data_IF_650075894852
#
_entry.id   IF_650075894852
#
_cell.length_a   1.000
_cell.length_b   1.000
_cell.length_c   1.000
_cell.angle_alpha   90.00
_cell.angle_beta   90.00
_cell.angle_gamma   90.00
#
_symmetry.space_group_name_H-M   'P 1'
#
loop_
_entity.id
_entity.type
_entity.pdbx_description
1 polymer ?
#
# COMPACT_ATOMS: atom_id res chain seq x y z
N UNK A 1 9.44 -23.99 -24.43
CA UNK A 1 9.18 -25.13 -22.96
C UNK A 1 8.34 -24.53 -22.22
N UNK A 2 7.25 -24.59 -22.26
CA UNK A 2 5.69 -24.17 -20.90
C UNK A 2 6.04 -24.75 -19.57
N UNK A 3 6.32 -23.51 -19.14
CA UNK A 3 6.73 -23.71 -17.78
C UNK A 3 5.56 -23.96 -16.74
N UNK A 4 5.60 -24.62 -15.81
CA UNK A 4 4.66 -25.18 -15.13
C UNK A 4 5.09 -25.18 -14.03
N UNK A 5 3.80 -24.44 -13.00
CA UNK A 5 4.30 -23.86 -11.76
C UNK A 5 3.37 -24.66 -10.81
N UNK A 6 3.59 -25.51 -9.32
CA UNK A 6 2.37 -26.06 -8.75
C UNK A 6 1.39 -25.07 -7.89
N UNK A 7 1.96 -23.30 -7.92
CA UNK A 7 2.01 -22.67 -7.29
C UNK A 7 2.38 -20.79 -7.83
N UNK A 8 0.69 -20.18 -8.26
CA UNK A 8 0.85 -18.97 -8.64
C UNK A 8 0.60 -17.92 -7.65
N UNK A 9 1.72 -17.00 -7.32
CA UNK A 9 1.27 -15.77 -6.51
C UNK A 9 1.25 -14.57 -6.81
N UNK A 10 -0.12 -13.60 -6.66
CA UNK A 10 -0.40 -12.70 -7.73
C UNK A 10 0.40 -11.55 -6.41
N UNK A 11 1.02 -10.73 -6.41
CA UNK A 11 1.70 -9.77 -5.76
C UNK A 11 2.83 -10.06 -4.77
N UNK A 12 4.09 -9.36 -5.01
CA UNK A 12 4.89 -9.78 -4.04
C UNK A 12 5.24 -9.09 -3.08
N UNK A 13 4.31 -8.46 -1.89
CA UNK A 13 4.02 -7.59 -0.99
C UNK A 13 4.03 -8.71 0.26
N UNK A 14 3.74 -8.10 1.70
CA UNK A 14 4.21 -9.18 3.04
C UNK A 14 3.65 -10.08 2.56
N UNK A 15 2.71 -10.25 2.51
CA UNK A 15 1.80 -11.66 2.16
C UNK A 15 2.23 -12.35 0.97
N UNK A 16 2.40 -12.29 0.18
CA UNK A 16 2.58 -12.97 -0.73
C UNK A 16 4.16 -13.53 -0.92
N UNK A 17 5.14 -12.14 -0.15
CA UNK A 17 6.83 -13.12 -0.04
C UNK A 17 6.58 -14.23 0.91
N UNK A 18 5.76 -13.74 2.12
CA UNK A 18 6.09 -15.13 3.13
C UNK A 18 5.34 -16.49 2.50
N UNK A 19 4.06 -16.29 1.84
CA UNK A 19 3.68 -17.47 0.73
C UNK A 19 4.55 -17.89 -0.05
N UNK A 20 5.04 -17.39 -0.56
CA UNK A 20 6.50 -17.59 -1.11
C UNK A 20 7.23 -18.46 -1.13
N UNK A 21 8.04 -17.87 0.37
CA UNK A 21 8.79 -18.24 1.04
C UNK A 21 8.19 -19.61 1.96
N UNK A 22 7.55 -19.93 2.39
CA UNK A 22 6.94 -21.20 3.00
C UNK A 22 6.89 -22.20 2.12
N UNK A 23 6.11 -21.69 0.63
CA UNK A 23 5.41 -23.19 -0.47
C UNK A 23 6.75 -23.31 -1.13
N UNK A 24 7.88 -22.52 -1.34
CA UNK A 24 9.36 -22.63 -1.75
C UNK A 24 10.11 -23.68 -0.44
N UNK A 25 10.06 -23.83 0.59
CA UNK A 25 10.76 -24.89 1.32
C UNK A 25 10.68 -26.01 1.24
N UNK A 26 9.90 -26.65 0.26
CA UNK A 26 9.84 -28.02 -0.17
C UNK A 26 10.63 -27.66 -1.93
N UNK A 27 11.92 -28.38 -1.85
CA UNK A 27 12.56 -28.32 -3.35
C UNK A 27 11.65 -28.88 -4.36
N UNK A 28 10.83 -29.70 -4.55
CA UNK A 28 10.03 -30.27 -4.96
C UNK A 28 8.25 -29.80 -5.38
N UNK A 29 8.33 -28.20 -4.79
CA UNK A 29 7.35 -27.28 -5.47
C UNK A 29 7.93 -26.39 -5.98
N UNK A 30 7.06 -26.11 -7.44
CA UNK A 30 8.13 -24.53 -8.07
C UNK A 30 6.77 -23.96 -7.84
N UNK A 31 7.37 -22.81 -7.48
CA UNK A 31 6.15 -21.31 -7.26
C UNK A 31 6.88 -20.34 -8.23
N UNK A 32 5.59 -19.52 -8.05
CA UNK A 32 5.94 -18.42 -9.48
C UNK A 32 5.46 -17.44 -8.56
N UNK A 33 6.14 -16.02 -8.59
CA UNK A 33 5.54 -15.06 -7.45
C UNK A 33 5.68 -13.76 -8.58
N UNK A 34 4.60 -13.36 -9.29
CA UNK A 34 4.37 -12.32 -9.83
C UNK A 34 3.58 -10.76 -9.20
N UNK A 35 4.79 -9.81 -9.77
CA UNK A 35 4.72 -8.68 -9.21
C UNK A 35 4.45 -7.81 -10.36
N UNK A 36 3.13 -6.93 -9.65
CA UNK A 36 3.14 -5.22 -10.81
C UNK A 36 4.15 -4.54 -11.28
N UNK A 37 4.67 -4.15 -10.08
CA UNK A 37 5.17 -3.11 -9.43
C UNK A 37 6.95 -3.40 -10.53
N UNK A 38 7.96 -2.59 -10.20
CA UNK A 38 9.38 -2.46 -10.60
C UNK A 38 9.93 -3.28 -9.31
N UNK A 39 11.27 -3.69 -9.42
CA UNK A 39 12.23 -4.19 -8.24
C UNK A 39 12.73 -2.76 -7.57
N UNK A 40 12.66 -2.99 -6.09
CA UNK A 40 12.72 -2.11 -5.28
C UNK A 40 14.19 -1.26 -4.96
N UNK A 41 14.62 -1.05 -6.24
CA UNK A 41 16.20 -0.29 -6.73
C UNK A 41 15.76 1.12 -5.97
N UNK A 42 15.22 1.74 -6.06
CA UNK A 42 14.86 3.15 -5.45
C UNK A 42 15.34 3.36 -3.73
N UNK A 43 16.49 4.43 -4.00
CA UNK A 43 17.30 4.27 -2.94
C UNK A 43 16.65 4.84 -1.48
N UNK A 44 14.95 5.84 -1.52
CA UNK A 44 14.36 6.11 -0.43
C UNK A 44 13.51 4.49 0.20
N UNK A 45 13.67 3.51 -0.79
CA UNK A 45 13.15 2.05 0.11
C UNK A 45 14.00 1.76 0.94
N UNK A 46 15.27 1.70 0.68
CA UNK A 46 16.28 1.61 2.06
C UNK A 46 16.99 2.08 2.64
N UNK A 47 16.70 3.66 2.93
CA UNK A 47 16.93 4.55 3.93
C UNK A 47 15.58 4.89 5.12
N UNK A 48 15.58 4.86 5.64
CA UNK A 48 14.90 4.77 7.00
C UNK A 48 14.17 6.04 7.00
N UNK A 49 14.61 7.01 7.03
CA UNK A 49 13.68 8.19 6.72
C UNK A 49 13.25 8.49 5.09
N UNK A 50 13.53 7.53 4.21
CA UNK A 50 13.05 7.72 3.03
C UNK A 50 11.77 7.88 2.63
N UNK A 51 10.90 7.14 3.47
CA UNK A 51 9.20 7.22 3.06
C UNK A 51 9.20 8.70 3.25
N UNK A 52 9.49 9.43 4.14
CA UNK A 52 9.01 11.06 4.08
C UNK A 52 9.34 11.51 2.89
N UNK A 53 10.19 11.10 1.55
CA UNK A 53 10.17 11.81 0.38
C UNK A 53 9.51 11.11 -0.90
N UNK A 54 8.41 10.22 0.08
CA UNK A 54 7.57 10.15 -1.05
C UNK A 54 6.44 11.27 -1.31
N UNK A 55 6.39 11.56 -2.52
CA UNK A 55 5.39 12.62 -2.38
C UNK A 55 3.98 12.18 -3.26
N UNK A 56 2.48 12.89 -3.86
CA UNK A 56 2.14 12.29 -4.14
C UNK A 56 2.24 11.40 -5.55
N UNK A 57 2.58 11.81 -6.44
CA UNK A 57 3.06 11.25 -7.41
C UNK A 57 4.41 10.04 -7.65
N UNK A 58 4.28 9.32 -6.18
CA UNK A 58 5.53 8.20 -5.73
C UNK A 58 5.74 6.94 -7.39
N UNK A 59 6.16 7.03 -7.81
CA UNK A 59 6.51 6.02 -9.01
C UNK A 59 6.55 4.69 -8.56
N UNK A 60 6.68 4.58 -7.12
CA UNK A 60 6.43 3.26 -6.38
C UNK A 60 5.41 2.33 -6.04
N UNK A 61 4.14 3.32 -6.37
CA UNK A 61 3.20 3.45 -5.63
C UNK A 61 1.92 3.55 -6.47
N UNK A 62 0.65 2.91 -6.36
CA UNK A 62 -0.41 2.93 -7.24
C UNK A 62 -1.28 4.25 -7.30
N UNK A 63 -1.07 5.06 -6.29
CA UNK A 63 -1.47 6.29 -6.20
C UNK A 63 -2.90 6.66 -6.28
N UNK A 64 -3.26 5.47 -5.28
CA UNK A 64 -5.13 5.47 -5.12
C UNK A 64 -5.49 6.73 -4.49
N UNK A 65 -6.65 6.98 -4.56
CA UNK A 65 -7.35 8.38 -4.20
C UNK A 65 -8.63 7.78 -3.64
N UNK A 66 -9.22 8.25 -2.30
CA UNK A 66 -10.78 8.03 -2.30
C UNK A 66 -11.67 8.84 -3.29
N UNK A 67 -12.76 8.36 -3.49
CA UNK A 67 -14.00 9.02 -4.06
C UNK A 67 -14.42 10.24 -3.10
N UNK A 68 -14.49 11.41 -3.53
CA UNK A 68 -14.86 12.82 -2.63
C UNK A 68 -15.72 12.12 -1.62
N UNK A 69 -15.62 12.62 -0.22
CA UNK A 69 -16.16 12.38 0.99
C UNK A 69 -16.80 13.19 1.80
N UNK A 70 -18.16 13.46 1.53
CA UNK A 70 -19.14 14.33 2.26
C UNK A 70 -19.01 14.83 3.26
N UNK A 71 -18.28 14.19 4.09
CA UNK A 71 -17.87 14.42 5.54
C UNK A 71 -17.03 15.36 5.51
N UNK A 72 -16.05 15.51 4.95
CA UNK A 72 -14.83 15.96 4.60
C UNK A 72 -15.30 17.48 3.98
N UNK A 73 -14.52 18.73 4.70
CA UNK A 73 -15.25 20.00 3.87
C UNK A 73 -14.68 20.41 2.65
N UNK A 74 -15.54 20.90 1.60
CA UNK A 74 -15.08 21.41 0.74
C UNK A 74 -13.75 21.96 0.27
N UNK A 75 -13.35 21.45 -1.06
CA UNK A 75 -12.08 22.17 -1.29
C UNK A 75 -11.48 22.21 -2.40
N UNK A 76 -11.20 23.79 -3.05
CA UNK A 76 -10.93 24.07 -4.25
C UNK A 76 -9.87 23.58 -5.10
N UNK A 77 -10.12 22.68 -6.13
CA UNK A 77 -9.68 22.27 -7.20
C UNK A 77 -9.50 22.52 -8.16
N UNK A 78 -7.99 22.66 -8.84
CA UNK A 78 -7.62 23.07 -10.13
C UNK A 78 -8.07 22.07 -11.32
N UNK A 79 -8.95 22.34 -12.29
CA UNK A 79 -9.48 20.94 -13.32
C UNK A 79 -9.07 22.00 -14.56
N UNK A 80 -8.34 20.84 -15.57
CA UNK A 80 -7.91 21.00 -16.87
C UNK A 80 -10.05 21.40 -17.57
N UNK A 81 -9.87 22.65 -18.09
CA UNK A 81 -10.91 22.99 -18.26
C UNK A 81 -11.20 23.46 -19.77
N UNK A 82 -10.33 23.62 -20.24
CA UNK A 82 -10.26 23.52 -21.69
C UNK A 82 -8.07 23.19 -22.22
N UNK A 83 -8.21 23.39 -23.62
CA UNK A 83 -6.96 23.51 -24.10
C UNK A 83 -7.05 24.48 -25.11
N UNK A 84 -6.06 25.87 -25.10
CA UNK A 84 -6.20 26.46 -26.20
C UNK A 84 -4.33 26.60 -26.97
N UNK A 85 -4.33 26.69 -27.88
CA UNK A 85 -3.56 26.78 -28.63
C UNK A 85 -3.26 27.91 -29.35
N UNK A 86 -2.11 28.98 -29.00
CA UNK A 86 -1.83 29.92 -29.21
C UNK A 86 -0.95 30.09 -30.68
N UNK A 87 -0.87 31.66 -31.00
CA UNK A 87 -0.88 31.94 -32.65
C UNK A 87 0.66 30.50 -32.90
N UNK A 88 1.87 30.62 -32.13
CA UNK A 88 2.73 30.08 -32.30
C UNK A 88 2.31 28.79 -32.49
N UNK A 89 1.38 28.19 -31.91
CA UNK A 89 1.34 26.68 -31.95
C UNK A 89 1.27 25.90 -30.49
N UNK A 90 1.96 27.00 -29.79
CA UNK A 90 2.13 26.34 -28.11
C UNK A 90 0.49 25.87 -27.23
N UNK A 91 0.44 24.91 -26.75
CA UNK A 91 -0.61 24.69 -26.29
C UNK A 91 -0.96 24.98 -24.36
N UNK A 92 -1.77 25.63 -24.29
CA UNK A 92 -2.31 26.24 -23.10
C UNK A 92 -2.97 25.70 -21.97
N UNK A 93 -3.16 25.14 -21.01
CA UNK A 93 -4.86 24.61 -19.94
C UNK A 93 -4.90 25.63 -19.60
N UNK A 94 -6.31 26.04 -20.02
CA UNK A 94 -6.85 26.93 -19.08
C UNK A 94 -7.42 25.65 -17.70
N UNK A 95 -7.12 26.21 -16.77
CA UNK A 95 -7.32 25.73 -15.15
C UNK A 95 -8.66 26.42 -14.65
N UNK A 96 -9.69 25.94 -14.66
CA UNK A 96 -10.77 26.31 -13.76
C UNK A 96 -10.76 25.67 -11.99
N UNK A 97 -11.67 26.24 -11.03
CA UNK A 97 -11.66 26.15 -9.58
C UNK A 97 -13.10 25.83 -9.73
N UNK A 98 -12.97 24.35 -9.21
CA UNK A 98 -14.22 23.53 -8.79
C UNK A 98 -14.09 23.16 -7.08
N UNK A 99 -15.40 23.43 -6.57
CA UNK A 99 -15.44 23.03 -5.60
C UNK A 99 -15.72 21.57 -5.25
N UNK A 100 -14.61 20.46 -4.94
CA UNK A 100 -15.45 19.59 -4.45
C UNK A 100 -14.66 18.44 -2.91
N UNK A 101 -15.64 17.68 -2.84
CA UNK A 101 -15.28 17.41 -1.48
C UNK A 101 -13.95 16.59 -1.49
N UNK A 102 -13.38 16.90 0.35
CA UNK A 102 -12.08 16.67 0.01
C UNK A 102 -11.59 14.74 -0.35
N UNK A 103 -10.72 14.43 -0.66
CA UNK A 103 -10.35 13.18 -1.48
C UNK A 103 -9.12 12.62 -0.50
N UNK A 104 -9.21 11.69 0.20
CA UNK A 104 -7.75 11.32 0.77
C UNK A 104 -6.97 10.07 -0.18
N UNK A 105 -5.14 10.40 0.09
CA UNK A 105 -4.90 10.01 -0.57
C UNK A 105 -4.50 8.23 0.04
N UNK A 106 -4.32 7.45 -0.60
CA UNK A 106 -4.38 6.15 -0.57
C UNK A 106 -3.59 5.15 -0.92
N UNK A 107 -2.28 5.14 -0.21
CA UNK A 107 -0.59 4.85 -0.60
C UNK A 107 -1.00 2.99 -0.70
N UNK A 108 -0.76 2.99 -1.94
CA UNK A 108 -0.35 1.09 -1.95
C UNK A 108 0.88 0.95 -3.14
N UNK A 109 1.84 0.19 -2.10
CA UNK A 109 3.09 0.32 -2.68
C UNK A 109 3.10 -0.93 -4.28
N UNK A 110 3.72 -0.56 -5.42
CA UNK A 110 3.64 -1.19 -6.84
C UNK A 110 5.44 -1.52 -6.81
N UNK A 111 5.98 -2.18 -5.96
CA UNK A 111 6.85 -2.48 -6.18
C UNK A 111 7.23 -3.94 -5.79
N UNK A 112 8.43 -4.69 -5.58
CA UNK A 112 8.55 -5.80 -4.96
C UNK A 112 8.79 -5.43 -3.14
N UNK A 113 8.20 -6.26 -2.24
CA UNK A 113 8.09 -5.51 -1.11
C UNK A 113 6.63 -5.42 -1.02
N UNK A 114 5.84 -4.47 -1.85
CA UNK A 114 4.61 -3.80 -1.62
C UNK A 114 4.70 -2.54 -0.96
N UNK A 115 3.66 -2.62 -0.40
CA UNK A 115 3.46 -1.55 0.75
C UNK A 115 4.37 -1.91 1.91
N UNK A 116 5.32 -2.95 1.83
CA UNK A 116 6.12 -2.89 3.37
C UNK A 116 7.37 -2.06 2.59
N UNK A 117 7.68 -1.81 1.41
CA UNK A 117 8.84 -0.76 0.97
C UNK A 117 8.64 0.60 0.84
N UNK A 118 7.01 1.15 1.10
CA UNK A 118 6.70 2.25 1.24
C UNK A 118 6.23 3.00 2.36
N UNK A 119 6.07 1.58 3.40
CA UNK A 119 5.45 2.52 5.11
C UNK A 119 6.24 3.59 5.81
N UNK A 120 5.90 3.84 6.95
CA UNK A 120 6.88 4.37 7.73
C UNK A 120 7.57 3.94 8.58
N UNK A 121 7.71 2.06 8.75
CA UNK A 121 8.46 1.60 9.23
C UNK A 121 7.61 1.44 10.90
N UNK A 122 6.66 2.06 10.94
CA UNK A 122 6.79 2.17 12.72
C UNK A 122 5.86 0.58 13.08
N UNK A 123 6.37 -0.08 13.76
CA UNK A 123 5.83 -1.31 14.64
C UNK A 123 5.82 -0.95 16.09
N UNK A 124 4.32 -0.91 15.87
CA UNK A 124 3.55 -0.87 16.90
C UNK A 124 1.67 -1.80 17.07
N UNK A 125 1.86 -2.11 18.03
CA UNK A 125 1.07 -3.43 18.59
C UNK A 125 -0.26 -2.34 18.96
N UNK A 126 -1.44 -2.90 18.22
CA UNK A 126 -2.95 -2.44 18.48
C UNK A 126 -2.98 -2.43 20.22
N UNK A 127 -3.90 -1.30 20.28
CA UNK A 127 -4.30 -1.14 21.98
C UNK A 127 -5.15 -2.04 21.88
N UNK A 128 -5.27 -2.54 23.46
CA UNK A 128 -5.80 -3.20 24.39
C UNK A 128 -7.32 -3.29 24.12
N UNK A 129 -7.87 -2.11 24.23
CA UNK A 129 -9.05 -1.62 24.32
C UNK A 129 -9.94 -2.42 22.87
N UNK A 130 -9.18 -2.32 21.70
CA UNK A 130 -9.87 -2.31 20.45
C UNK A 130 -9.87 -4.26 20.49
N UNK A 131 -8.94 -5.03 20.85
CA UNK A 131 -9.18 -6.03 20.71
C UNK A 131 -10.39 -6.55 21.69
N UNK A 132 -10.36 -5.88 22.99
CA UNK A 132 -11.64 -6.20 23.87
C UNK A 132 -13.12 -6.24 23.52
N UNK A 133 -12.82 -4.67 23.01
CA UNK A 133 -13.46 -4.59 22.08
C UNK A 133 -14.45 -5.64 21.09
N UNK A 134 -13.35 -5.60 19.92
CA UNK A 134 -13.79 -6.60 19.03
C UNK A 134 -14.52 -8.31 19.92
N UNK A 135 -13.59 -8.97 20.73
CA UNK A 135 -14.44 -9.68 21.38
C UNK A 135 -15.30 -9.29 22.18
N UNK A 136 -15.45 -8.44 22.61
CA UNK A 136 -17.26 -8.11 23.58
C UNK A 136 -18.75 -8.10 22.12
N UNK A 137 -18.14 -7.45 20.95
CA UNK A 137 -18.81 -8.34 19.96
C UNK A 137 -19.05 -9.56 19.21
N UNK A 138 -18.50 -10.52 20.23
CA UNK A 138 -18.91 -12.12 19.56
C UNK A 138 -17.62 -12.73 19.12
N UNK A 139 -16.35 -12.00 18.90
CA UNK A 139 -15.58 -12.51 17.89
C UNK A 139 -14.52 -13.00 19.45
N UNK A 140 -15.15 -14.36 19.71
CA UNK A 140 -14.40 -15.23 20.89
C UNK A 140 -12.81 -15.54 20.23
N UNK A 141 -11.65 -15.01 20.90
CA UNK A 141 -10.50 -15.46 20.64
C UNK A 141 -9.97 -14.67 20.40
N UNK A 142 -10.62 -13.27 20.29
CA UNK A 142 -10.29 -12.18 20.11
C UNK A 142 -9.62 -11.02 20.95
N UNK A 143 -9.70 -11.36 22.27
CA UNK A 143 -9.51 -10.74 23.40
C UNK A 143 -7.81 -10.04 23.22
N UNK A 144 -7.28 -9.06 24.20
CA UNK A 144 -5.98 -8.99 23.71
C UNK A 144 -5.07 -9.74 24.61
N UNK A 145 -5.54 -10.12 25.57
CA UNK A 145 -4.64 -11.49 26.38
C UNK A 145 -4.60 -12.78 25.58
N UNK A 146 -5.86 -13.26 24.89
CA UNK A 146 -5.90 -14.16 23.83
C UNK A 146 -4.87 -14.30 22.15
N UNK A 147 -4.58 -13.02 22.08
CA UNK A 147 -4.14 -12.67 20.55
C UNK A 147 -3.04 -12.10 21.08
N UNK A 148 -2.42 -12.09 22.47
CA UNK A 148 -0.90 -11.77 23.12
C UNK A 148 -0.01 -12.14 22.39
N UNK A 149 -0.51 -13.59 23.08
CA UNK A 149 1.37 -15.01 21.91
C UNK A 149 1.42 -15.23 20.89
N UNK A 150 0.31 -14.57 19.96
CA UNK A 150 0.49 -14.27 18.33
C UNK A 150 1.62 -13.16 18.27
N UNK A 151 1.60 -12.16 18.97
CA UNK A 151 2.29 -10.91 18.60
C UNK A 151 3.70 -11.66 19.20
N UNK A 152 3.76 -11.93 20.50
CA UNK A 152 5.13 -12.25 20.87
C UNK A 152 5.44 -13.39 19.73
N UNK A 153 5.27 -14.26 19.58
CA UNK A 153 5.38 -15.42 18.63
C UNK A 153 6.06 -14.74 17.05
N UNK A 154 5.36 -13.61 16.58
CA UNK A 154 5.36 -12.86 15.50
C UNK A 154 6.54 -11.73 15.84
N UNK A 155 6.84 -11.62 16.78
CA UNK A 155 8.26 -10.27 17.23
C UNK A 155 9.11 -11.13 17.80
N UNK A 156 10.83 -11.04 17.09
CA UNK A 156 12.01 -11.26 17.65
C UNK A 156 12.70 -10.03 18.18
N UNK A 157 12.57 -9.81 19.28
CA UNK A 157 13.02 -8.65 19.47
C UNK A 157 14.45 -8.84 21.11
N UNK A 158 15.60 -9.45 20.54
CA UNK A 158 16.55 -9.22 21.40
C UNK A 158 17.17 -8.31 22.57
#
# INVERSE_FOLDING_TARGET
MDKTYDFVIIGAGSAGCVLANRLSADPNTKVCIMEAGKKDTDPRIHIPIGFAFFGPDNPVSWNYETVPQKEFEEVTVAEPAAEVVDTAGGVHSIKQEVKEHRRGAQPRGKTLGGSSSINAMLYVRGHRWDYDHWASLGNEGWSYDEILKYFKKAEHNE
#
